data_IF_713118905791
#
_entry.id   IF_713118905791
#
_cell.length_a   1.000
_cell.length_b   1.000
_cell.length_c   1.000
_cell.angle_alpha   90.00
_cell.angle_beta   90.00
_cell.angle_gamma   90.00
#
_symmetry.space_group_name_H-M   'P 1'
#
loop_
_entity.id
_entity.type
_entity.pdbx_description
1 polymer ?
#
# COMPACT_ATOMS: atom_id res chain seq x y z
N UNK A 1 -8.15 -22.89 -40.01
CA UNK A 1 -7.04 -22.84 -38.60
C UNK A 1 -7.06 -21.08 -38.42
N UNK A 2 -7.69 -20.91 -38.15
CA UNK A 2 -7.19 -19.46 -37.91
C UNK A 2 -6.96 -19.46 -36.17
N UNK A 3 -5.38 -19.31 -35.86
CA UNK A 3 -5.29 -19.37 -34.62
C UNK A 3 -5.62 -17.78 -34.22
N UNK A 4 -6.47 -17.50 -33.10
CA UNK A 4 -6.44 -16.18 -32.77
C UNK A 4 -5.46 -15.88 -31.65
N UNK A 5 -5.00 -15.29 -32.63
CA UNK A 5 -3.41 -14.65 -31.48
C UNK A 5 -3.97 -13.12 -30.76
N UNK A 6 -4.46 -13.86 -29.76
CA UNK A 6 -4.91 -12.77 -28.71
C UNK A 6 -4.00 -11.88 -28.44
N UNK A 7 -4.31 -10.62 -28.59
CA UNK A 7 -3.66 -9.07 -28.83
C UNK A 7 -2.78 -9.12 -26.94
N UNK A 8 -1.47 -8.72 -27.70
CA UNK A 8 -0.78 -8.78 -26.59
C UNK A 8 -1.07 -7.45 -25.50
N UNK A 9 -2.07 -7.46 -24.72
CA UNK A 9 -2.38 -6.28 -24.04
C UNK A 9 -1.32 -6.07 -22.94
N UNK A 10 -0.11 -5.11 -23.22
CA UNK A 10 0.66 -4.80 -22.65
C UNK A 10 0.36 -4.20 -21.09
N UNK A 11 0.13 -5.05 -19.67
CA UNK A 11 -0.05 -4.72 -18.86
C UNK A 11 0.65 -2.93 -18.13
N UNK A 12 -0.24 -2.63 -17.84
CA UNK A 12 0.48 -1.48 -17.34
C UNK A 12 1.55 -1.55 -16.21
N UNK A 13 2.46 -1.29 -16.43
CA UNK A 13 3.58 -1.10 -15.11
C UNK A 13 2.81 -0.64 -14.29
N UNK A 14 2.78 -1.70 -12.94
CA UNK A 14 2.67 -0.80 -11.54
C UNK A 14 3.61 -0.75 -10.93
N UNK A 15 3.45 0.26 -10.47
CA UNK A 15 4.84 0.55 -9.45
C UNK A 15 5.19 -0.29 -8.19
N UNK A 16 4.41 -1.18 -8.02
CA UNK A 16 4.69 -2.22 -6.78
C UNK A 16 4.70 -3.01 -7.13
N UNK A 17 5.24 -3.42 -8.59
CA UNK A 17 5.61 -4.12 -9.57
C UNK A 17 7.22 -4.54 -9.81
N UNK A 18 8.13 -3.30 -9.81
CA UNK A 18 9.21 -2.61 -10.14
C UNK A 18 9.57 -2.16 -9.27
N UNK A 19 10.71 -2.64 -8.26
CA UNK A 19 11.73 -2.77 -7.60
C UNK A 19 11.40 -3.71 -6.14
N UNK A 20 11.70 -3.00 -5.16
CA UNK A 20 11.93 -3.85 -3.88
C UNK A 20 10.38 -3.88 -3.61
N UNK A 21 9.55 -5.16 -3.14
CA UNK A 21 8.63 -5.56 -2.76
C UNK A 21 8.70 -4.94 -1.06
N UNK A 22 9.58 -5.64 -0.23
CA UNK A 22 9.60 -5.20 0.92
C UNK A 22 9.01 -3.73 1.67
N UNK A 23 9.06 -2.52 0.45
CA UNK A 23 9.20 -1.23 0.79
C UNK A 23 7.73 -0.87 1.08
N UNK A 24 7.02 -2.07 0.20
CA UNK A 24 4.93 -1.96 0.39
C UNK A 24 5.01 -2.25 1.52
N UNK A 25 6.05 -3.05 2.35
CA UNK A 25 5.37 -3.47 3.87
C UNK A 25 6.60 -3.35 4.65
N UNK A 26 6.96 -2.07 4.63
CA UNK A 26 7.56 -1.67 5.08
C UNK A 26 7.24 -1.62 7.15
N UNK A 27 8.68 -1.84 7.80
CA UNK A 27 7.90 -1.55 9.66
C UNK A 27 8.33 0.31 9.35
N UNK A 28 9.30 0.84 9.15
CA UNK A 28 9.58 2.20 9.35
C UNK A 28 8.59 2.94 8.74
N UNK A 29 8.10 3.81 9.19
CA UNK A 29 7.14 5.30 8.69
C UNK A 29 7.55 5.74 7.71
N UNK A 30 8.76 5.80 7.37
CA UNK A 30 9.67 6.59 6.34
C UNK A 30 9.40 6.15 5.03
N UNK A 31 9.52 4.94 4.70
CA UNK A 31 9.83 3.57 3.70
C UNK A 31 7.95 3.62 3.49
N UNK A 32 7.05 3.64 4.34
CA UNK A 32 5.79 3.51 3.99
C UNK A 32 5.60 4.78 3.30
N UNK A 33 5.70 6.13 3.72
CA UNK A 33 5.58 7.33 3.16
C UNK A 33 6.35 7.14 1.72
N UNK A 34 7.17 6.53 1.42
CA UNK A 34 8.22 6.56 0.29
C UNK A 34 7.40 5.79 -1.00
N UNK A 35 6.46 4.71 0.10
CA UNK A 35 5.86 3.65 -0.82
C UNK A 35 5.15 4.53 -1.80
N UNK A 36 4.12 4.95 -0.79
CA UNK A 36 2.76 6.28 -0.76
C UNK A 36 3.32 6.87 -2.28
N UNK A 37 4.04 7.20 -2.42
CA UNK A 37 4.23 8.76 -3.06
C UNK A 37 4.82 7.74 -4.00
N UNK A 38 5.58 6.68 -4.39
CA UNK A 38 5.59 5.81 -5.34
C UNK A 38 4.24 4.94 -6.32
N UNK A 39 3.46 5.39 -5.27
CA UNK A 39 1.51 4.59 -5.67
C UNK A 39 1.35 5.87 -6.45
N UNK A 40 1.58 7.24 -6.44
CA UNK A 40 0.53 8.07 -6.87
C UNK A 40 0.32 8.35 -8.17
N UNK A 41 1.11 7.65 -9.43
CA UNK A 41 0.85 7.11 -11.13
C UNK A 41 0.65 6.15 -11.08
N UNK A 42 0.31 5.27 -10.04
CA UNK A 42 -0.60 3.41 -10.39
C UNK A 42 -2.19 3.84 -11.07
N UNK A 43 -2.46 3.45 -11.96
CA UNK A 43 -3.44 3.30 -12.73
C UNK A 43 -4.73 2.78 -12.05
N UNK A 44 -4.22 1.86 -11.38
CA UNK A 44 -5.27 0.97 -10.38
C UNK A 44 -5.17 1.61 -9.23
N UNK A 45 -4.91 2.45 -8.58
CA UNK A 45 -5.23 2.84 -7.21
C UNK A 45 -6.46 2.52 -6.26
N UNK A 46 -6.90 3.16 -6.85
CA UNK A 46 -8.84 2.58 -6.09
C UNK A 46 -9.08 1.35 -6.41
N UNK A 47 -8.60 0.44 -7.20
CA UNK A 47 -9.30 -0.98 -7.06
C UNK A 47 -8.34 -1.06 -6.31
N UNK A 48 -6.93 -1.35 -6.27
CA UNK A 48 -6.22 -1.81 -5.04
C UNK A 48 -6.46 -1.82 -3.61
N UNK A 49 -7.35 -0.60 -3.16
CA UNK A 49 -7.25 -0.19 -1.98
C UNK A 49 -9.06 -0.40 -1.64
N UNK A 50 -9.28 -0.81 -2.61
CA UNK A 50 -10.77 -1.28 -2.27
C UNK A 50 -10.58 -2.84 -1.95
N UNK A 51 -9.83 -3.57 -2.80
CA UNK A 51 -9.06 -4.80 -2.87
C UNK A 51 -8.51 -5.21 -1.31
N UNK A 52 -8.10 -4.05 -1.21
CA UNK A 52 -7.33 -4.26 0.25
C UNK A 52 -7.84 -3.99 1.67
N UNK A 53 -9.04 -3.72 1.31
CA UNK A 53 -9.68 -3.39 2.68
C UNK A 53 -10.77 -4.47 2.50
N UNK A 54 -11.44 -5.06 1.27
CA UNK A 54 -12.20 -6.20 1.59
C UNK A 54 -11.80 -7.35 2.18
N UNK A 55 -9.93 -7.44 1.84
CA UNK A 55 -9.48 -8.55 2.21
C UNK A 55 -9.04 -8.31 3.76
N UNK A 56 -9.06 -6.84 4.04
CA UNK A 56 -9.04 -6.71 5.85
C UNK A 56 -7.18 -7.14 5.96
N UNK A 57 -6.06 -6.42 4.84
CA UNK A 57 -5.08 -6.67 4.74
C UNK A 57 -4.38 -6.29 5.89
N UNK A 58 -3.95 -6.70 6.78
CA UNK A 58 -3.05 -6.52 7.92
C UNK A 58 -2.05 -5.47 8.14
N UNK A 59 -1.65 -5.37 7.12
CA UNK A 59 -0.62 -3.58 6.73
C UNK A 59 -0.04 -3.61 5.47
N UNK A 60 0.55 -2.86 5.23
CA UNK A 60 1.24 -2.34 4.03
C UNK A 60 0.84 -1.14 3.28
N UNK A 61 1.36 -0.69 2.52
CA UNK A 61 0.79 0.30 1.35
C UNK A 61 -0.24 0.42 0.41
N UNK A 62 -1.15 0.42 0.20
CA UNK A 62 -2.31 -0.10 -0.98
C UNK A 62 -2.66 1.36 -1.61
N UNK A 63 -3.24 1.31 -2.81
CA UNK A 63 -3.50 2.23 -3.61
C UNK A 63 -3.12 3.66 -3.47
N UNK A 64 -1.66 3.72 -2.68
CA UNK A 64 -1.16 4.72 -1.87
C UNK A 64 -1.65 5.32 -0.68
N UNK A 65 -2.40 4.58 0.03
CA UNK A 65 -2.54 4.72 1.45
C UNK A 65 -1.97 3.58 2.00
N UNK A 66 -1.83 4.12 3.90
CA UNK A 66 -1.06 2.81 4.65
C UNK A 66 -2.52 2.56 4.95
N UNK A 67 -2.62 1.18 4.68
CA UNK A 67 -3.69 0.16 5.27
C UNK A 67 -3.00 -0.44 6.77
N UNK A 68 -3.15 -0.22 7.89
CA UNK A 68 -3.11 -1.33 8.75
C UNK A 68 -4.22 -1.63 9.94
N UNK A 69 -4.52 -2.84 10.19
CA UNK A 69 -5.56 -3.97 10.22
C UNK A 69 -6.73 -3.47 9.77
N UNK A 70 -6.50 -3.74 8.06
CA UNK A 70 -7.78 -3.15 7.48
C UNK A 70 -8.49 -2.16 7.33
N UNK A 71 -7.84 -1.04 8.07
CA UNK A 71 -8.07 0.47 7.99
C UNK A 71 -7.31 1.26 7.76
N UNK A 72 -7.46 2.15 6.97
CA UNK A 72 -6.74 3.60 6.29
C UNK A 72 -6.05 3.86 7.62
N UNK A 73 -5.02 4.65 7.17
CA UNK A 73 -4.29 5.53 8.64
C UNK A 73 -3.14 6.19 7.56
N UNK A 74 -3.20 7.55 8.07
CA UNK A 74 -3.07 8.80 8.06
C UNK A 74 -0.97 8.44 7.83
N UNK A 75 -0.71 8.09 9.04
CA UNK A 75 0.54 7.34 8.83
C UNK A 75 0.98 6.57 10.48
N UNK A 76 2.01 5.33 9.43
CA UNK A 76 1.96 4.59 10.95
C UNK A 76 2.78 4.70 12.16
N UNK A 77 2.50 5.04 12.89
CA UNK A 77 3.00 5.06 14.46
C UNK A 77 3.96 4.23 15.16
N UNK A 78 5.40 5.02 14.90
CA UNK A 78 6.58 4.22 15.26
C UNK A 78 6.49 3.32 16.40
N UNK A 79 6.78 2.33 16.57
CA UNK A 79 6.59 1.31 17.86
C UNK A 79 7.68 1.67 18.93
N UNK A 80 7.01 2.55 20.17
CA UNK A 80 7.55 3.06 20.85
C UNK A 80 6.82 3.31 21.96
N UNK A 81 7.55 3.77 23.44
CA UNK A 81 6.98 3.68 24.53
C UNK A 81 5.39 4.51 24.55
N UNK A 82 4.40 4.19 25.14
CA UNK A 82 2.97 4.83 25.14
C UNK A 82 3.39 6.29 25.57
N UNK A 83 3.37 7.50 25.30
CA UNK A 83 3.39 8.64 25.98
C UNK A 83 2.85 8.60 27.35
N UNK A 84 3.67 8.83 28.35
CA UNK A 84 3.50 8.81 29.90
C UNK A 84 2.27 9.66 29.65
N UNK A 85 0.83 9.09 29.81
CA UNK A 85 -0.05 10.24 29.91
C UNK A 85 -0.15 10.77 31.59
N UNK A 86 0.56 11.60 31.25
CA UNK A 86 -0.28 13.03 32.51
C UNK A 86 -1.65 12.86 32.93
N UNK A 87 -2.38 11.23 33.75
CA UNK A 87 -3.18 11.92 33.83
C UNK A 87 -3.67 12.43 34.82
N UNK A 88 -3.93 13.81 34.72
CA UNK A 88 -4.07 15.32 35.78
C UNK A 88 -5.31 15.17 36.05
N UNK A 89 -6.10 15.14 37.51
CA UNK A 89 -7.12 15.38 38.06
C UNK A 89 -7.53 14.51 38.43
#
# INVERSE_FOLDING_TARGET
MSALTVPEEKLPVLPCHVGDPDLWFAENPNDLERAKVLCVDCPIRRQCLSAALERAEPWGVWGGEIVERGTIVARKRPRGRPRKETVAA
#
